data_IF_987370429416
#
_entry.id   IF_987370429416
#
_cell.length_a   1.000
_cell.length_b   1.000
_cell.length_c   1.000
_cell.angle_alpha   90.00
_cell.angle_beta   90.00
_cell.angle_gamma   90.00
#
_symmetry.space_group_name_H-M   'P 1'
#
loop_
_entity.id
_entity.type
_entity.pdbx_description
1 polymer ?
#
# COMPACT_ATOMS: atom_id res chain seq x y z
N UNK A 1 59.28 94.92 -2.30
CA UNK A 1 58.40 95.76 -2.70
C UNK A 1 57.60 94.89 -3.69
N UNK A 2 55.93 94.77 -2.58
CA UNK A 2 55.33 94.09 -2.98
C UNK A 2 54.42 94.24 -4.39
N UNK A 3 54.38 93.57 -5.63
CA UNK A 3 53.24 94.06 -6.94
C UNK A 3 52.31 92.93 -6.89
N UNK A 4 50.91 93.84 -6.52
CA UNK A 4 50.00 92.71 -6.15
C UNK A 4 49.38 92.72 -7.92
N UNK A 5 48.65 91.42 -7.88
CA UNK A 5 47.61 90.84 -8.64
C UNK A 5 46.59 91.60 -9.46
N UNK A 6 46.40 91.70 -10.61
CA UNK A 6 44.95 92.69 -10.64
C UNK A 6 44.15 91.66 -11.41
N UNK A 7 43.10 90.70 -11.16
CA UNK A 7 42.25 89.91 -12.37
C UNK A 7 41.23 90.13 -12.73
N UNK A 8 40.93 90.15 -13.83
CA UNK A 8 39.74 90.96 -14.86
C UNK A 8 38.61 90.46 -14.45
N UNK A 9 37.08 91.25 -14.27
CA UNK A 9 36.08 90.57 -13.99
C UNK A 9 35.35 89.45 -14.80
N UNK A 10 34.96 89.12 -14.12
CA UNK A 10 34.85 87.59 -14.50
C UNK A 10 32.43 87.86 -14.73
N UNK A 11 32.09 87.87 -15.75
CA UNK A 11 30.66 87.64 -15.43
C UNK A 11 29.68 86.21 -15.45
N UNK A 12 28.98 86.06 -14.66
CA UNK A 12 28.40 85.31 -14.97
C UNK A 12 26.88 85.14 -16.68
N UNK A 13 27.39 83.45 -16.43
CA UNK A 13 26.56 83.26 -17.90
C UNK A 13 25.16 83.45 -17.90
N UNK A 14 24.14 83.94 -18.87
CA UNK A 14 23.01 84.21 -18.93
C UNK A 14 22.21 82.90 -18.67
N UNK A 15 21.10 82.85 -18.35
CA UNK A 15 20.11 81.93 -18.08
C UNK A 15 19.61 80.97 -18.80
N UNK A 16 19.95 81.29 -20.64
CA UNK A 16 20.02 80.63 -21.49
C UNK A 16 20.69 79.56 -22.20
N UNK A 17 21.83 79.36 -21.48
CA UNK A 17 22.97 78.50 -21.65
C UNK A 17 23.16 77.62 -20.69
N UNK A 18 22.05 77.32 -19.62
CA UNK A 18 22.10 76.18 -18.30
C UNK A 18 21.54 75.06 -18.85
N UNK A 19 22.96 73.95 -18.64
CA UNK A 19 23.05 72.47 -19.55
C UNK A 19 21.77 71.42 -18.84
N UNK A 20 20.47 71.12 -19.72
CA UNK A 20 19.86 70.75 -19.65
C UNK A 20 19.82 69.01 -18.53
N UNK A 21 19.51 68.81 -17.66
CA UNK A 21 20.12 67.38 -17.29
C UNK A 21 18.83 66.31 -17.54
N UNK A 22 19.19 65.70 -18.26
CA UNK A 22 18.09 64.25 -18.29
C UNK A 22 18.50 63.18 -17.55
N UNK A 23 17.64 63.06 -16.37
CA UNK A 23 18.23 62.05 -15.56
C UNK A 23 17.44 60.50 -15.66
N UNK A 24 17.97 59.83 -16.18
CA UNK A 24 17.60 58.03 -15.77
C UNK A 24 17.53 57.95 -14.42
N UNK A 25 16.42 57.29 -14.24
CA UNK A 25 16.61 57.28 -12.40
C UNK A 25 16.45 55.41 -12.30
N UNK A 26 17.44 54.67 -12.98
CA UNK A 26 17.39 53.65 -12.52
C UNK A 26 18.63 52.66 -12.13
N UNK A 27 19.54 52.83 -11.23
CA UNK A 27 20.17 51.54 -10.16
C UNK A 27 20.74 52.03 -8.70
N UNK A 28 21.14 51.55 -8.19
CA UNK A 28 21.30 51.56 -6.38
C UNK A 28 22.52 52.08 -6.70
N UNK A 29 23.96 51.98 -7.53
CA UNK A 29 25.11 52.57 -7.63
C UNK A 29 25.64 54.12 -7.66
N UNK A 30 24.55 54.77 -8.03
CA UNK A 30 24.94 56.52 -8.08
C UNK A 30 25.66 56.95 -7.31
N UNK A 31 25.96 56.29 -6.18
CA UNK A 31 26.76 56.71 -4.70
C UNK A 31 28.34 57.27 -4.82
N UNK A 32 29.00 56.75 -6.18
CA UNK A 32 30.14 56.36 -5.91
C UNK A 32 31.07 56.97 -6.84
N UNK A 33 29.52 57.81 -8.28
CA UNK A 33 30.57 58.47 -9.08
C UNK A 33 31.19 59.56 -8.92
N UNK A 34 32.41 60.19 -8.62
CA UNK A 34 33.26 61.25 -8.28
C UNK A 34 33.18 62.20 -10.02
N UNK A 35 32.31 63.09 -9.95
CA UNK A 35 32.77 63.98 -11.18
C UNK A 35 34.21 64.45 -11.77
N UNK A 36 34.23 64.20 -12.50
CA UNK A 36 35.61 63.88 -12.97
C UNK A 36 35.45 65.19 -14.16
N UNK A 37 35.60 66.24 -14.03
CA UNK A 37 35.58 67.88 -14.49
C UNK A 37 36.94 67.63 -15.91
N UNK A 38 36.70 67.23 -16.99
CA UNK A 38 37.36 67.33 -18.28
C UNK A 38 37.78 68.94 -17.92
N UNK A 39 39.37 69.59 -18.11
CA UNK A 39 39.79 70.96 -18.03
C UNK A 39 40.06 71.19 -19.20
N UNK A 40 39.31 72.69 -19.41
CA UNK A 40 39.82 73.84 -20.53
C UNK A 40 41.02 73.36 -21.27
N UNK A 41 40.97 72.78 -22.69
CA UNK A 41 42.09 72.94 -23.67
C UNK A 41 41.69 74.42 -24.12
N UNK A 42 42.61 75.20 -23.96
CA UNK A 42 43.00 77.08 -24.28
C UNK A 42 43.45 76.70 -25.78
N UNK A 43 42.46 77.23 -26.85
CA UNK A 43 43.36 78.18 -28.11
C UNK A 43 42.95 78.71 -28.76
N UNK A 44 43.63 80.00 -29.33
CA UNK A 44 43.00 81.01 -30.17
C UNK A 44 43.14 81.08 -31.30
N UNK A 45 42.81 82.22 -32.60
CA UNK A 45 41.49 81.75 -33.35
C UNK A 45 41.92 81.56 -35.22
N UNK A 46 41.26 80.94 -35.69
CA UNK A 46 40.89 81.23 -37.10
C UNK A 46 41.43 79.71 -37.89
N UNK A 47 40.89 79.53 -38.88
CA UNK A 47 39.86 80.24 -39.29
C UNK A 47 38.80 78.88 -40.00
N UNK A 48 37.68 79.88 -40.42
CA UNK A 48 36.32 78.89 -41.30
C UNK A 48 37.04 78.72 -42.22
N UNK A 49 36.67 76.90 -42.73
CA UNK A 49 37.46 76.21 -43.47
C UNK A 49 36.04 75.20 -44.12
N UNK A 50 35.72 75.53 -45.26
CA UNK A 50 34.54 74.77 -46.21
C UNK A 50 34.26 73.33 -45.85
N UNK A 51 33.26 73.35 -45.42
CA UNK A 51 32.69 71.89 -45.76
C UNK A 51 33.03 71.19 -46.94
N UNK A 52 33.81 70.49 -46.94
CA UNK A 52 34.48 69.82 -48.43
C UNK A 52 34.86 68.52 -47.96
N UNK A 53 34.23 67.42 -48.34
CA UNK A 53 33.94 66.05 -48.61
C UNK A 53 35.24 65.45 -48.18
N UNK A 54 34.91 64.75 -46.63
CA UNK A 54 36.03 64.13 -45.77
C UNK A 54 34.69 63.02 -45.22
N UNK A 55 33.69 62.96 -46.21
CA UNK A 55 32.98 61.58 -45.76
C UNK A 55 33.68 59.88 -45.82
N UNK A 56 34.66 59.77 -46.84
CA UNK A 56 35.56 58.52 -47.35
C UNK A 56 36.09 57.87 -46.38
N UNK A 57 37.01 58.71 -45.32
CA UNK A 57 38.02 58.02 -44.77
C UNK A 57 37.57 57.61 -43.19
N UNK A 58 36.57 58.04 -42.85
CA UNK A 58 35.53 57.53 -41.32
C UNK A 58 35.19 56.50 -41.74
N UNK A 59 34.77 55.74 -42.81
CA UNK A 59 34.25 54.67 -43.62
C UNK A 59 35.80 53.18 -43.16
N UNK A 60 36.93 54.09 -43.96
CA UNK A 60 37.62 53.41 -43.87
C UNK A 60 38.71 53.39 -42.50
N UNK A 61 38.72 54.26 -41.78
CA UNK A 61 38.80 54.21 -39.89
C UNK A 61 38.16 53.55 -39.22
N UNK A 62 37.10 53.04 -39.56
CA UNK A 62 36.42 51.80 -38.89
C UNK A 62 36.12 50.45 -39.47
N UNK A 63 36.85 50.48 -40.16
CA UNK A 63 37.31 49.38 -41.21
C UNK A 63 38.61 48.78 -39.96
N UNK A 64 39.17 49.46 -40.20
CA UNK A 64 40.61 49.57 -39.82
C UNK A 64 40.69 49.47 -37.79
N UNK A 65 39.59 50.03 -37.46
CA UNK A 65 39.54 50.04 -36.18
C UNK A 65 38.59 48.54 -35.54
N UNK A 66 37.83 48.18 -36.77
CA UNK A 66 37.10 46.96 -36.80
C UNK A 66 38.01 45.31 -36.67
N UNK A 67 38.96 46.10 -37.87
CA UNK A 67 39.94 44.40 -38.07
C UNK A 67 41.03 44.55 -37.03
N UNK A 68 41.74 46.06 -36.54
CA UNK A 68 43.01 46.02 -35.68
C UNK A 68 42.56 45.99 -34.31
N UNK A 69 41.23 46.29 -33.98
CA UNK A 69 40.84 47.05 -32.69
C UNK A 69 39.47 46.10 -32.21
N UNK A 70 39.45 45.12 -32.32
CA UNK A 70 38.04 44.43 -32.22
C UNK A 70 37.35 44.63 -31.31
N UNK A 71 38.21 45.06 -29.77
CA UNK A 71 37.49 45.51 -28.97
C UNK A 71 37.26 47.43 -28.34
N UNK A 72 35.58 47.02 -27.83
CA UNK A 72 35.17 48.36 -27.84
C UNK A 72 36.10 49.14 -26.21
N UNK A 73 36.30 50.43 -26.51
CA UNK A 73 37.31 51.39 -25.85
C UNK A 73 36.42 51.33 -24.47
N UNK A 74 35.20 50.96 -24.04
CA UNK A 74 34.39 50.96 -23.29
C UNK A 74 34.48 49.78 -22.22
N UNK A 75 34.62 48.84 -23.04
CA UNK A 75 35.10 47.41 -22.63
C UNK A 75 36.51 47.12 -22.32
N UNK A 76 37.71 48.13 -22.41
CA UNK A 76 38.72 47.90 -21.47
C UNK A 76 38.49 48.60 -20.71
N UNK A 77 37.76 49.21 -20.67
CA UNK A 77 37.62 50.37 -18.98
C UNK A 77 36.85 49.80 -18.13
N UNK A 78 35.94 48.86 -18.82
CA UNK A 78 35.50 48.03 -17.43
C UNK A 78 36.13 47.09 -17.11
N UNK A 79 37.56 46.50 -17.56
CA UNK A 79 38.40 45.58 -17.49
C UNK A 79 39.42 46.10 -15.91
N UNK A 80 39.65 47.29 -16.69
CA UNK A 80 40.71 48.70 -15.75
C UNK A 80 40.50 48.43 -13.98
N UNK A 81 39.12 48.29 -14.22
CA UNK A 81 38.67 47.94 -12.40
C UNK A 81 39.11 47.15 -12.12
N UNK A 82 40.25 46.82 -11.01
CA UNK A 82 40.70 45.64 -10.26
C UNK A 82 39.64 45.83 -9.58
N UNK A 83 38.61 44.63 -9.32
CA UNK A 83 37.88 44.43 -8.20
C UNK A 83 38.67 44.10 -7.10
N UNK A 84 39.14 44.58 -6.04
CA UNK A 84 39.62 44.48 -5.21
C UNK A 84 38.47 43.30 -4.18
N UNK A 85 38.07 41.97 -4.53
CA UNK A 85 37.56 41.16 -3.88
C UNK A 85 38.02 40.81 -2.51
N UNK A 86 37.61 41.45 -1.81
CA UNK A 86 38.04 41.73 0.14
C UNK A 86 37.75 40.12 0.05
N UNK A 87 38.83 39.50 1.02
CA UNK A 87 38.97 37.93 0.97
C UNK A 87 37.88 37.55 1.96
N UNK A 88 37.34 38.43 2.82
CA UNK A 88 36.14 38.21 3.40
C UNK A 88 34.56 38.29 2.91
N UNK A 89 34.64 38.67 1.78
CA UNK A 89 33.37 38.54 0.74
C UNK A 89 33.44 37.32 0.07
N UNK A 90 34.21 36.41 -0.63
CA UNK A 90 34.45 35.49 -1.08
C UNK A 90 34.08 34.14 -0.14
N UNK A 91 35.00 34.48 1.01
CA UNK A 91 34.41 33.49 2.10
C UNK A 91 33.32 33.56 2.84
N UNK A 92 32.70 35.02 2.84
CA UNK A 92 31.05 34.95 3.29
C UNK A 92 30.29 34.26 2.17
N UNK A 93 30.71 34.08 0.94
CA UNK A 93 29.91 33.52 -0.14
C UNK A 93 30.25 31.87 -0.64
N UNK A 94 31.16 31.45 0.07
CA UNK A 94 31.45 30.31 0.21
C UNK A 94 30.63 29.49 1.63
N UNK A 95 30.56 30.26 2.69
CA UNK A 95 29.74 29.78 3.81
C UNK A 95 28.28 29.76 3.42
N UNK A 96 27.79 31.03 2.32
CA UNK A 96 26.15 30.75 2.23
C UNK A 96 25.90 29.95 1.24
N UNK A 97 26.99 29.27 0.32
CA UNK A 97 26.50 28.20 -0.76
C UNK A 97 26.89 26.88 0.02
N UNK A 98 27.62 26.57 0.84
CA UNK A 98 27.92 25.48 1.99
C UNK A 98 26.38 25.27 3.01
N UNK A 99 25.86 26.13 3.53
CA UNK A 99 24.66 26.27 4.09
C UNK A 99 23.10 25.96 2.99
N UNK A 100 23.26 26.38 2.07
CA UNK A 100 22.45 25.80 0.87
C UNK A 100 22.50 24.97 0.66
N UNK A 101 23.42 24.40 0.12
CA UNK A 101 23.95 22.97 0.02
C UNK A 101 23.38 21.98 1.01
N UNK A 102 23.35 22.05 2.32
CA UNK A 102 23.20 20.76 3.53
C UNK A 102 21.93 21.30 3.50
N UNK A 103 21.15 22.17 3.20
CA UNK A 103 19.90 22.85 3.35
C UNK A 103 18.84 21.90 2.43
N UNK A 104 19.52 21.57 0.91
CA UNK A 104 19.13 21.28 0.21
C UNK A 104 19.36 19.57 0.20
N UNK A 105 20.51 19.40 0.57
CA UNK A 105 20.63 17.35 0.82
C UNK A 105 19.88 17.10 1.47
N UNK A 106 20.09 17.94 3.36
CA UNK A 106 18.87 17.10 4.39
C UNK A 106 17.56 17.13 3.89
N UNK A 107 16.77 18.42 3.00
CA UNK A 107 15.93 18.23 2.28
C UNK A 107 15.81 16.84 1.37
N UNK A 108 16.38 16.66 0.53
CA UNK A 108 16.70 15.16 -0.38
C UNK A 108 16.44 13.94 0.62
N UNK A 109 17.07 14.20 1.54
CA UNK A 109 17.62 13.26 2.49
C UNK A 109 15.68 12.57 3.41
N UNK A 110 15.01 13.96 3.62
CA UNK A 110 13.73 13.47 4.19
C UNK A 110 13.23 13.51 3.01
N UNK A 111 12.59 13.52 1.69
CA UNK A 111 12.30 13.53 0.69
C UNK A 111 12.50 11.33 0.55
N UNK A 112 13.77 11.22 0.46
CA UNK A 112 14.03 9.69 0.29
C UNK A 112 13.55 8.78 1.03
N UNK A 113 13.66 9.11 2.56
CA UNK A 113 12.99 8.41 3.66
C UNK A 113 11.54 8.14 3.87
N UNK A 114 11.00 9.19 3.00
CA UNK A 114 9.10 9.15 2.53
C UNK A 114 8.76 8.34 1.67
N UNK A 115 9.32 8.54 0.64
CA UNK A 115 9.80 7.37 -0.55
C UNK A 115 10.06 6.04 0.16
N UNK A 116 10.38 5.80 0.82
CA UNK A 116 11.65 4.23 1.05
C UNK A 116 10.89 3.98 2.24
N UNK A 117 9.86 4.64 2.58
CA UNK A 117 8.74 4.25 3.83
C UNK A 117 7.91 3.07 3.03
N UNK A 118 7.92 1.53 3.40
CA UNK A 118 7.50 0.79 2.73
C UNK A 118 5.86 0.86 2.58
N UNK A 119 5.64 1.26 1.33
CA UNK A 119 3.40 1.68 1.27
C UNK A 119 3.31 0.36 1.69
N UNK A 120 3.56 -0.97 1.33
CA UNK A 120 2.85 -2.37 1.76
C UNK A 120 2.94 -2.65 2.53
N UNK A 121 3.70 -1.99 4.24
CA UNK A 121 3.38 -2.59 5.56
C UNK A 121 2.18 -1.77 6.05
N UNK A 122 2.27 -0.86 5.70
CA UNK A 122 1.33 0.15 6.67
C UNK A 122 -0.61 -0.27 5.60
N UNK A 123 -0.44 -0.91 4.21
CA UNK A 123 -1.38 -1.17 3.28
C UNK A 123 -1.55 -2.75 3.82
N UNK A 124 -0.58 -3.87 4.08
CA UNK A 124 -0.95 -4.81 5.08
C UNK A 124 -1.34 -4.68 6.16
N UNK A 125 -1.29 -3.92 7.06
CA UNK A 125 -1.38 -3.54 8.37
C UNK A 125 -3.26 -3.27 8.27
N UNK A 126 -3.19 -2.16 7.39
CA UNK A 126 -4.65 -1.92 7.26
C UNK A 126 -5.74 -3.05 6.96
N UNK A 127 -5.54 -3.95 5.81
CA UNK A 127 -6.00 -4.89 5.50
C UNK A 127 -5.87 -6.20 6.30
N UNK A 128 -4.82 -5.85 6.80
CA UNK A 128 -5.21 -7.52 8.45
C UNK A 128 -6.32 -6.91 9.17
N UNK A 129 -6.41 -5.21 9.58
CA UNK A 129 -7.10 -4.61 10.91
C UNK A 129 -8.81 -4.79 10.35
N UNK A 130 -8.82 -4.49 8.94
CA UNK A 130 -10.26 -4.98 8.31
C UNK A 130 -10.58 -5.92 8.05
N UNK A 131 -9.62 -7.20 7.69
CA UNK A 131 -10.11 -8.86 7.84
C UNK A 131 -10.14 -9.20 8.96
N UNK A 132 -9.56 -9.02 9.96
CA UNK A 132 -9.91 -8.75 11.82
C UNK A 132 -11.03 -8.60 12.12
N UNK A 133 -11.76 -7.35 11.71
CA UNK A 133 -13.04 -6.58 12.33
C UNK A 133 -13.88 -7.32 11.23
N UNK A 134 -13.69 -7.36 10.26
CA UNK A 134 -14.94 -8.31 9.53
C UNK A 134 -15.12 -9.69 10.01
N UNK A 135 -14.12 -10.51 10.49
CA UNK A 135 -14.08 -12.16 10.76
C UNK A 135 -14.86 -11.58 11.91
N UNK A 136 -14.48 -10.64 13.32
CA UNK A 136 -15.03 -10.58 14.60
C UNK A 136 -16.91 -10.04 14.58
N UNK A 137 -16.82 -9.43 13.48
CA UNK A 137 -18.44 -9.20 13.20
C UNK A 137 -19.34 -10.40 12.73
N UNK A 138 -18.76 -11.18 11.60
CA UNK A 138 -19.38 -12.54 11.51
C UNK A 138 -18.96 -13.05 12.56
N UNK A 139 -18.39 -13.51 13.08
CA UNK A 139 -18.76 -14.01 14.44
C UNK A 139 -19.56 -13.73 15.58
N UNK A 140 -19.61 -12.60 15.47
CA UNK A 140 -20.82 -12.20 16.45
C UNK A 140 -22.15 -12.56 16.08
N UNK A 141 -22.00 -11.92 14.58
CA UNK A 141 -23.44 -12.68 13.94
C UNK A 141 -23.80 -13.83 14.12
N UNK A 142 -22.80 -15.14 13.63
CA UNK A 142 -23.12 -16.36 13.81
C UNK A 142 -23.33 -16.65 15.47
N UNK A 143 -22.91 -16.21 16.32
CA UNK A 143 -23.04 -16.38 17.37
C UNK A 143 -24.43 -16.20 17.79
N UNK A 144 -24.41 -14.78 17.70
CA UNK A 144 -26.19 -14.42 17.59
C UNK A 144 -27.50 -15.01 16.87
N UNK A 145 -26.93 -15.52 15.64
CA UNK A 145 -27.83 -16.58 14.84
C UNK A 145 -27.67 -17.74 15.80
N UNK A 146 -27.04 -18.33 16.22
CA UNK A 146 -26.72 -20.06 17.46
C UNK A 146 -27.96 -19.19 18.50
N UNK A 147 -27.83 -18.51 19.19
CA UNK A 147 -28.35 -17.63 20.08
C UNK A 147 -29.92 -17.41 19.72
N UNK A 148 -30.21 -16.80 18.69
CA UNK A 148 -31.79 -16.94 18.24
C UNK A 148 -32.28 -18.25 17.70
N UNK A 149 -31.25 -19.03 17.24
CA UNK A 149 -31.89 -20.87 17.11
C UNK A 149 -31.95 -21.35 18.07
N UNK A 150 -31.18 -21.42 19.33
CA UNK A 150 -31.41 -21.76 20.25
C UNK A 150 -32.86 -21.31 21.55
N UNK A 151 -32.86 -19.69 21.12
CA UNK A 151 -34.28 -19.59 21.66
C UNK A 151 -35.49 -19.92 20.83
N UNK A 152 -35.78 -19.70 19.81
CA UNK A 152 -36.46 -20.45 18.63
C UNK A 152 -36.37 -21.79 18.85
N UNK A 153 -35.72 -22.98 19.13
CA UNK A 153 -35.53 -24.36 19.77
C UNK A 153 -36.46 -24.20 21.16
N UNK A 154 -36.13 -23.58 21.91
CA UNK A 154 -36.60 -23.81 23.54
C UNK A 154 -38.20 -22.87 23.19
N UNK A 155 -38.62 -22.10 22.31
CA UNK A 155 -39.88 -21.67 22.46
C UNK A 155 -41.00 -22.60 21.17
N UNK A 156 -40.32 -23.25 20.21
CA UNK A 156 -40.73 -24.21 19.40
C UNK A 156 -41.09 -25.42 20.17
N UNK A 157 -40.30 -25.94 21.49
CA UNK A 157 -40.75 -26.99 22.18
C UNK A 157 -41.65 -26.53 23.20
N UNK A 158 -41.32 -25.40 23.53
CA UNK A 158 -42.95 -24.79 24.36
C UNK A 158 -44.27 -24.74 23.40
N UNK A 159 -44.17 -24.71 22.08
CA UNK A 159 -45.48 -24.66 21.23
C UNK A 159 -45.38 -25.88 20.79
N UNK A 160 -45.00 -27.06 20.85
CA UNK A 160 -45.36 -28.72 19.95
C UNK A 160 -45.95 -29.00 21.39
N UNK A 161 -46.29 -28.64 22.19
CA UNK A 161 -47.83 -29.36 22.73
C UNK A 161 -48.90 -29.33 22.12
N UNK A 162 -49.31 -28.97 20.61
CA UNK A 162 -50.35 -29.02 19.78
C UNK A 162 -49.85 -29.67 18.46
N UNK A 163 -50.04 -30.97 17.72
CA UNK A 163 -49.68 -31.34 17.06
C UNK A 163 -48.23 -31.46 16.03
N UNK A 164 -47.68 -32.58 16.80
CA UNK A 164 -46.45 -33.04 16.20
C UNK A 164 -46.49 -33.94 15.16
N UNK A 165 -46.78 -33.18 14.05
CA UNK A 165 -46.70 -33.69 12.75
C UNK A 165 -45.91 -34.75 12.34
N UNK A 166 -45.19 -35.85 12.41
CA UNK A 166 -44.38 -36.36 11.94
C UNK A 166 -43.24 -36.38 10.66
N UNK A 167 -44.00 -35.87 9.63
CA UNK A 167 -43.47 -35.51 8.67
C UNK A 167 -42.57 -34.45 8.44
N UNK A 168 -43.17 -33.66 9.72
CA UNK A 168 -42.23 -31.75 9.67
C UNK A 168 -41.31 -32.58 10.23
N UNK A 169 -41.08 -33.39 11.00
CA UNK A 169 -39.91 -33.76 12.37
C UNK A 169 -38.69 -34.17 10.76
N UNK A 170 -39.35 -35.23 10.29
CA UNK A 170 -38.78 -35.98 8.82
C UNK A 170 -37.72 -34.83 7.97
N UNK A 171 -38.89 -33.55 7.93
CA UNK A 171 -38.27 -32.29 6.75
C UNK A 171 -37.22 -31.65 7.63
N UNK A 172 -37.50 -31.12 8.72
CA UNK A 172 -36.15 -30.78 9.53
C UNK A 172 -34.90 -31.86 9.79
N UNK A 173 -35.03 -32.77 9.66
CA UNK A 173 -34.13 -33.61 10.06
C UNK A 173 -33.05 -33.84 9.09
N UNK A 174 -34.08 -33.99 7.43
CA UNK A 174 -33.53 -33.79 6.27
C UNK A 174 -32.58 -32.40 5.94
N UNK A 175 -33.07 -31.61 6.09
CA UNK A 175 -32.91 -30.08 5.80
C UNK A 175 -31.09 -30.10 6.73
N UNK A 176 -31.38 -30.97 8.19
CA UNK A 176 -30.28 -30.36 9.19
C UNK A 176 -30.76 -29.67 9.68
N UNK A 177 -31.88 -28.96 9.98
CA UNK A 177 -32.16 -27.87 10.83
C UNK A 177 -32.32 -27.68 12.35
N UNK A 178 -32.24 -29.40 12.79
CA UNK A 178 -32.98 -29.51 14.30
C UNK A 178 -31.13 -30.56 14.74
N UNK A 179 -31.00 -30.17 15.78
CA UNK A 179 -30.01 -31.19 16.74
C UNK A 179 -31.31 -32.63 16.74
N UNK A 180 -29.28 -33.47 16.64
CA UNK A 180 -29.97 -35.12 16.86
C UNK A 180 -29.17 -35.84 17.13
N UNK A 181 -29.45 -36.71 17.63
CA UNK A 181 -28.89 -37.61 18.79
C UNK A 181 -28.82 -39.14 18.08
N UNK A 182 -27.80 -39.88 18.76
CA UNK A 182 -27.79 -41.64 18.05
C UNK A 182 -26.84 -41.73 17.72
N UNK A 183 -26.89 -43.48 17.67
CA UNK A 183 -25.88 -44.66 17.42
C UNK A 183 -25.14 -44.44 16.54
N UNK A 184 -23.89 -44.27 16.44
CA UNK A 184 -23.06 -43.66 15.60
C UNK A 184 -21.55 -44.36 14.99
N UNK A 185 -20.77 -43.25 14.45
CA UNK A 185 -19.19 -43.60 14.49
C UNK A 185 -18.37 -42.21 14.63
N UNK A 186 -17.55 -42.32 14.83
CA UNK A 186 -16.21 -40.97 14.85
C UNK A 186 -15.36 -41.52 14.17
N UNK A 187 -14.93 -40.77 13.11
CA UNK A 187 -14.12 -41.11 12.13
C UNK A 187 -12.73 -39.92 12.25
N UNK A 188 -11.18 -40.02 12.90
CA UNK A 188 -10.43 -39.14 13.13
C UNK A 188 -9.43 -39.33 12.24
N UNK A 189 -9.23 -38.30 11.51
CA UNK A 189 -8.01 -37.86 10.25
C UNK A 189 -7.20 -37.30 10.91
N UNK A 190 -5.73 -37.68 11.24
CA UNK A 190 -5.04 -36.67 11.59
C UNK A 190 -3.72 -37.00 10.34
N UNK A 191 -3.36 -35.04 10.11
CA UNK A 191 -2.17 -35.05 9.56
C UNK A 191 -0.78 -35.74 10.09
N UNK A 192 0.40 -36.21 9.07
CA UNK A 192 1.32 -36.81 9.83
C UNK A 192 2.16 -35.68 10.80
N UNK A 193 2.20 -34.39 10.30
CA UNK A 193 2.80 -32.77 10.45
C UNK A 193 2.01 -32.53 12.09
N UNK A 194 0.55 -32.83 12.28
CA UNK A 194 0.04 -32.41 13.76
C UNK A 194 0.23 -33.29 14.78
N UNK A 195 0.97 -33.77 15.02
CA UNK A 195 1.26 -34.58 15.96
C UNK A 195 3.00 -34.10 16.98
N UNK A 196 3.25 -32.84 16.39
CA UNK A 196 4.36 -32.35 17.06
C UNK A 196 3.87 -30.70 16.75
N UNK A 197 3.72 -30.03 18.11
CA UNK A 197 3.86 -28.34 17.81
C UNK A 197 2.77 -27.77 17.72
N UNK A 198 2.13 -27.24 18.38
CA UNK A 198 1.18 -25.64 18.08
C UNK A 198 2.72 -25.06 17.10
N UNK A 199 2.22 -24.47 16.10
CA UNK A 199 2.90 -23.62 15.24
C UNK A 199 3.18 -23.75 14.02
N UNK A 200 2.70 -23.92 13.14
CA UNK A 200 3.83 -23.90 11.28
C UNK A 200 2.47 -23.63 10.26
N UNK A 201 2.18 -22.15 10.34
CA UNK A 201 1.93 -21.50 8.78
C UNK A 201 3.45 -21.78 8.21
N UNK A 202 4.76 -22.40 8.02
CA UNK A 202 5.58 -22.32 7.26
C UNK A 202 5.34 -22.73 6.24
N UNK A 203 5.41 -22.15 4.82
CA UNK A 203 5.73 -22.27 3.39
C UNK A 203 7.16 -23.08 3.68
N UNK A 204 7.53 -24.56 2.84
CA UNK A 204 7.84 -25.06 2.92
C UNK A 204 9.35 -24.38 1.61
N UNK A 205 9.95 -23.64 2.05
CA UNK A 205 11.56 -23.27 1.01
C UNK A 205 12.12 -24.00 1.08
N UNK A 206 12.40 -25.09 0.45
CA UNK A 206 13.25 -26.10 0.20
C UNK A 206 13.09 -27.35 -1.14
N UNK A 207 13.65 -27.39 -2.65
CA UNK A 207 13.04 -28.00 -3.10
C UNK A 207 13.40 -29.49 -2.96
N UNK A 208 12.80 -29.73 -1.30
CA UNK A 208 13.13 -31.67 -1.25
C UNK A 208 12.07 -32.47 -1.57
N UNK A 209 12.74 -33.17 -2.77
CA UNK A 209 11.29 -34.09 -3.61
C UNK A 209 10.32 -34.73 -2.84
N UNK A 210 10.14 -34.76 -1.80
CA UNK A 210 9.19 -35.68 -0.63
C UNK A 210 8.06 -34.59 -0.09
N UNK A 211 7.43 -34.15 -1.31
CA UNK A 211 5.31 -33.50 -0.99
C UNK A 211 4.72 -34.16 0.22
N UNK A 212 5.20 -34.07 1.08
CA UNK A 212 4.18 -34.66 2.15
C UNK A 212 3.02 -34.33 1.82
N UNK A 213 1.89 -35.27 1.53
CA UNK A 213 0.69 -35.37 0.73
C UNK A 213 0.00 -35.06 2.53
N UNK A 214 -0.42 -33.57 2.14
CA UNK A 214 -1.79 -33.22 3.85
C UNK A 214 -3.15 -34.14 2.90
N UNK A 215 -4.25 -34.13 3.89
CA UNK A 215 -5.38 -33.83 3.67
C UNK A 215 -5.64 -32.96 3.08
N UNK A 216 -6.73 -33.83 2.21
CA UNK A 216 -7.34 -32.41 1.11
C UNK A 216 -9.19 -32.25 1.58
N UNK A 217 -9.77 -31.58 1.05
CA UNK A 217 -10.60 -31.76 0.96
C UNK A 217 -11.40 -32.47 0.38
N UNK A 218 -11.19 -33.45 -0.71
CA UNK A 218 -11.49 -34.44 -1.65
C UNK A 218 -11.76 -35.36 -0.61
N UNK A 219 -10.99 -35.62 0.37
CA UNK A 219 -10.64 -36.97 1.08
C UNK A 219 -11.80 -36.94 1.91
N UNK A 220 -11.76 -35.76 2.57
CA UNK A 220 -13.18 -35.40 3.47
C UNK A 220 -14.07 -35.88 2.90
N UNK A 221 -14.34 -34.84 1.65
CA UNK A 221 -15.63 -35.56 0.70
C UNK A 221 -16.12 -36.39 0.58
N UNK A 222 -14.64 -37.59 0.12
CA UNK A 222 -15.25 -38.93 -0.33
C UNK A 222 -15.52 -39.37 0.86
N UNK A 223 -15.36 -39.45 1.78
CA UNK A 223 -15.57 -40.25 3.23
C UNK A 223 -16.86 -39.66 3.71
N UNK A 224 -17.74 -38.66 3.72
CA UNK A 224 -18.09 -37.94 3.76
C UNK A 224 -19.57 -38.64 2.59
N UNK A 225 -19.22 -39.01 1.51
CA UNK A 225 -20.44 -39.57 0.61
C UNK A 225 -20.26 -40.91 0.79
N UNK A 226 -19.46 -41.48 0.96
CA UNK A 226 -19.19 -42.79 1.54
C UNK A 226 -20.04 -43.47 2.73
N UNK A 227 -20.25 -42.22 3.81
CA UNK A 227 -21.24 -42.63 4.82
C UNK A 227 -22.61 -42.25 4.58
N UNK A 228 -22.61 -41.73 3.89
CA UNK A 228 -24.26 -40.77 2.97
C UNK A 228 -24.73 -42.14 2.49
N UNK A 229 -23.91 -42.81 1.15
CA UNK A 229 -24.12 -44.01 0.72
C UNK A 229 -24.54 -44.93 1.57
N UNK A 230 -23.86 -45.40 2.60
CA UNK A 230 -23.84 -46.51 3.62
C UNK A 230 -25.11 -46.40 4.96
N UNK A 231 -25.97 -44.74 4.09
CA UNK A 231 -27.21 -44.93 5.05
C UNK A 231 -26.85 -44.13 6.35
N UNK A 232 -25.90 -42.84 7.04
CA UNK A 232 -25.73 -42.30 7.63
C UNK A 232 -26.58 -41.37 7.06
N UNK A 233 -27.48 -40.81 8.91
CA UNK A 233 -28.78 -40.17 9.18
C UNK A 233 -28.19 -38.90 8.89
N UNK A 234 -27.08 -38.55 9.30
CA UNK A 234 -26.48 -36.95 9.78
C UNK A 234 -25.15 -37.70 10.35
N UNK A 235 -24.40 -35.92 9.82
CA UNK A 235 -23.01 -35.83 9.53
C UNK A 235 -22.44 -34.61 10.11
N UNK A 236 -21.21 -34.63 10.84
CA UNK A 236 -20.70 -33.66 10.66
C UNK A 236 -19.19 -33.46 10.80
N UNK A 237 -18.28 -32.25 10.72
CA UNK A 237 -17.37 -31.97 10.54
C UNK A 237 -16.46 -31.24 11.63
N UNK A 238 -15.98 -31.45 12.41
CA UNK A 238 -15.11 -30.88 13.46
C UNK A 238 -16.73 -29.76 14.23
N UNK A 239 -17.51 -30.35 14.51
CA UNK A 239 -18.78 -30.17 14.66
C UNK A 239 -19.48 -29.48 13.92
N UNK A 240 -19.36 -29.29 12.99
CA UNK A 240 -20.54 -28.10 12.02
C UNK A 240 -20.73 -29.39 10.97
N UNK A 241 -22.39 -29.52 11.35
CA UNK A 241 -23.17 -30.17 10.71
C UNK A 241 -23.45 -30.23 9.05
N UNK A 242 -23.41 -31.35 8.30
CA UNK A 242 -23.25 -31.09 6.83
C UNK A 242 -24.26 -31.37 6.65
N UNK A 243 -25.17 -30.55 6.42
CA UNK A 243 -26.67 -30.21 5.47
C UNK A 243 -26.47 -30.05 3.79
N UNK A 244 -27.86 -29.95 3.44
CA UNK A 244 -27.59 -30.02 2.12
C UNK A 244 -27.54 -28.60 1.20
N UNK A 245 -26.81 -27.31 2.87
CA UNK A 245 -26.63 -26.01 2.13
C UNK A 245 -25.05 -26.31 2.50
N UNK A 246 -23.99 -27.39 3.44
CA UNK A 246 -23.00 -27.01 3.52
C UNK A 246 -21.99 -27.38 2.77
N UNK A 247 -21.03 -27.18 2.08
CA UNK A 247 -19.89 -27.33 1.47
C UNK A 247 -18.85 -27.22 1.91
N UNK A 248 -17.92 -28.10 1.50
CA UNK A 248 -16.78 -29.08 1.85
C UNK A 248 -15.52 -28.79 0.97
N UNK A 249 -14.83 -27.75 1.19
CA UNK A 249 -14.37 -27.06 0.00
C UNK A 249 -12.46 -26.38 0.31
N UNK A 250 -12.04 -26.33 -0.52
CA UNK A 250 -9.97 -25.96 0.18
C UNK A 250 -10.51 -24.12 -0.19
N UNK A 251 -9.97 -23.76 0.58
CA UNK A 251 -9.77 -21.81 0.64
C UNK A 251 -8.30 -21.80 0.80
N UNK A 252 -7.25 -21.51 -0.53
CA UNK A 252 -5.56 -21.25 -0.30
C UNK A 252 -5.24 -22.83 0.61
N UNK A 253 -4.71 -22.54 1.71
CA UNK A 253 -3.78 -23.59 2.52
C UNK A 253 -4.98 -24.22 3.75
N UNK A 254 -6.47 -23.75 3.70
CA UNK A 254 -7.18 -24.31 4.61
C UNK A 254 -8.77 -24.89 4.11
N UNK A 255 -8.94 -25.93 4.77
CA UNK A 255 -10.31 -26.55 4.42
C UNK A 255 -11.43 -25.72 5.37
N UNK A 256 -12.61 -25.44 4.45
CA UNK A 256 -13.92 -24.61 4.78
C UNK A 256 -14.76 -26.00 4.71
N UNK A 257 -15.70 -25.58 6.05
CA UNK A 257 -17.12 -26.98 6.17
C UNK A 257 -17.66 -25.81 6.35
N UNK A 258 -18.61 -25.38 5.11
CA UNK A 258 -19.72 -24.66 5.03
C UNK A 258 -18.79 -22.69 4.62
N UNK A 259 -18.92 -22.41 5.99
CA UNK A 259 -18.22 -20.66 5.93
C UNK A 259 -17.01 -20.98 6.91
N UNK A 260 -17.12 -22.33 7.50
CA UNK A 260 -15.94 -22.15 8.85
C UNK A 260 -14.62 -22.96 8.61
N UNK A 261 -13.72 -22.63 9.29
CA UNK A 261 -12.21 -23.26 8.72
C UNK A 261 -12.35 -24.06 9.76
N UNK A 262 -11.90 -25.53 9.21
CA UNK A 262 -11.42 -26.93 9.73
C UNK A 262 -9.73 -26.86 9.38
N UNK A 263 -9.39 -27.58 10.93
CA UNK A 263 -7.91 -27.89 10.72
C UNK A 263 -7.61 -29.55 11.80
N UNK A 264 -6.54 -30.11 11.01
CA UNK A 264 -6.60 -31.46 11.40
C UNK A 264 -6.07 -31.22 13.42
N UNK A 265 -6.45 -32.40 13.94
CA UNK A 265 -7.41 -33.47 13.22
C UNK A 265 -8.53 -33.24 12.90
N UNK A 266 -9.02 -34.03 11.78
CA UNK A 266 -10.30 -33.71 11.62
C UNK A 266 -11.14 -35.18 12.39
N UNK A 267 -12.27 -34.74 12.80
CA UNK A 267 -13.41 -35.67 13.28
C UNK A 267 -14.50 -35.56 12.78
N UNK A 268 -14.76 -36.31 11.76
CA UNK A 268 -15.93 -36.79 11.27
C UNK A 268 -16.74 -37.34 12.04
N UNK A 269 -17.96 -37.07 12.42
CA UNK A 269 -18.85 -37.82 13.56
C UNK A 269 -20.13 -38.11 12.51
N UNK A 270 -21.07 -39.13 12.48
CA UNK A 270 -21.89 -39.95 11.74
C UNK A 270 -23.01 -40.52 12.76
N UNK A 271 -24.10 -40.36 12.22
CA UNK A 271 -25.03 -41.47 12.94
C UNK A 271 -26.25 -42.03 11.44
N UNK A 272 -26.10 -43.37 12.78
CA UNK A 272 -26.81 -44.48 11.81
C UNK A 272 -26.31 -45.81 12.79
N UNK A 273 -26.51 -46.91 11.62
CA UNK A 273 -25.80 -48.03 11.88
C UNK A 273 -24.56 -48.15 12.11
N UNK A 274 -24.05 -48.16 13.80
CA UNK A 274 -22.54 -47.87 13.91
C UNK A 274 -21.56 -48.98 12.56
N UNK A 275 -22.23 -50.07 13.06
CA UNK A 275 -21.52 -52.03 12.04
C UNK A 275 -21.18 -51.56 10.74
N UNK A 276 -22.97 -51.14 10.39
CA UNK A 276 -22.79 -50.57 8.96
C UNK A 276 -21.70 -49.31 8.45
N UNK A 277 -22.15 -47.97 8.91
CA UNK A 277 -20.88 -47.46 8.60
C UNK A 277 -19.23 -47.40 9.19
N UNK A 278 -19.21 -48.34 10.16
CA UNK A 278 -17.81 -48.65 10.69
C UNK A 278 -16.93 -49.50 9.52
N UNK A 279 -18.21 -50.47 8.88
CA UNK A 279 -17.39 -51.61 7.85
C UNK A 279 -17.37 -50.43 6.66
N UNK A 280 -18.42 -49.97 6.21
CA UNK A 280 -18.32 -48.87 4.80
C UNK A 280 -17.05 -48.07 4.50
N UNK A 281 -16.55 -47.69 5.26
CA UNK A 281 -15.36 -46.73 5.94
C UNK A 281 -13.89 -47.27 6.06
N UNK A 282 -14.23 -48.29 6.18
CA UNK A 282 -12.72 -49.37 6.54
C UNK A 282 -11.71 -49.58 5.83
N UNK A 283 -10.30 -49.00 6.11
CA UNK A 283 -9.60 -49.80 4.82
C UNK A 283 -9.54 -50.93 4.45
N UNK A 284 -10.46 -52.03 4.73
CA UNK A 284 -10.59 -53.14 3.77
C UNK A 284 -12.07 -53.07 2.36
N UNK A 285 -13.11 -52.30 3.34
CA UNK A 285 -13.87 -51.27 1.89
C UNK A 285 -12.94 -50.63 0.62
N UNK A 286 -12.58 -49.84 1.48
CA UNK A 286 -11.98 -48.80 0.41
C UNK A 286 -10.15 -48.87 0.63
N UNK A 287 -9.37 -49.73 0.26
CA UNK A 287 -8.34 -50.07 -0.01
C UNK A 287 -7.46 -48.77 -0.83
N UNK A 288 -8.19 -48.08 -1.73
CA UNK A 288 -7.43 -47.27 -2.90
C UNK A 288 -7.12 -45.83 -2.23
N UNK A 289 -8.13 -45.50 -0.81
CA UNK A 289 -8.71 -44.22 -0.49
C UNK A 289 -7.91 -44.25 1.04
N UNK A 290 -7.65 -45.93 1.62
CA UNK A 290 -6.82 -45.80 2.52
C UNK A 290 -4.91 -45.92 2.17
N UNK A 291 -4.49 -46.50 0.93
CA UNK A 291 -3.76 -46.94 0.26
C UNK A 291 -2.74 -45.43 -0.06
N UNK A 292 -3.91 -44.25 -0.29
CA UNK A 292 -3.49 -43.22 -0.75
C UNK A 292 -2.93 -41.91 0.49
N UNK A 293 -3.63 -42.33 1.66
CA UNK A 293 -3.47 -41.80 3.02
C UNK A 293 -2.15 -42.70 3.93
N UNK A 294 -2.28 -43.66 3.24
CA UNK A 294 -0.85 -44.37 4.50
C UNK A 294 0.36 -43.94 3.48
N UNK A 295 0.49 -44.17 2.18
CA UNK A 295 1.29 -43.70 1.94
C UNK A 295 2.15 -42.75 2.01
N UNK A 296 0.95 -41.53 2.57
CA UNK A 296 1.27 -40.45 3.23
C UNK A 296 1.51 -40.38 5.07
N UNK A 297 2.04 -41.52 5.48
CA UNK A 297 1.57 -41.47 6.85
C UNK A 297 0.05 -41.41 7.28
N UNK A 298 -0.47 -41.03 7.10
CA UNK A 298 -2.07 -40.35 7.54
C UNK A 298 -2.81 -41.59 7.65
N UNK A 299 -3.26 -42.37 9.10
CA UNK A 299 -3.67 -43.43 9.65
C UNK A 299 -5.17 -43.09 9.94
N UNK A 300 -6.46 -43.05 9.38
CA UNK A 300 -7.93 -42.48 9.43
C UNK A 300 -7.85 -43.99 10.67
N UNK A 301 -8.44 -43.55 11.89
CA UNK A 301 -9.37 -44.09 13.34
C UNK A 301 -10.47 -44.10 13.18
N UNK A 302 -11.38 -45.41 13.49
CA UNK A 302 -12.97 -45.56 13.85
C UNK A 302 -12.98 -45.75 15.30
N UNK A 303 -13.73 -45.29 15.66
CA UNK A 303 -14.30 -45.43 16.72
C UNK A 303 -15.89 -45.65 17.03
N UNK A 304 -16.50 -46.82 17.12
CA UNK A 304 -18.01 -46.73 17.34
C UNK A 304 -18.53 -46.13 19.00
N UNK A 305 -19.45 -45.37 18.68
CA UNK A 305 -20.10 -45.07 19.87
C UNK A 305 -21.79 -45.33 19.85
N UNK A 306 -22.32 -45.69 20.63
CA UNK A 306 -23.82 -46.19 21.00
C UNK A 306 -24.33 -44.79 20.81
N UNK A 307 -24.09 -43.35 21.20
CA UNK A 307 -24.87 -42.53 21.28
C UNK A 307 -24.09 -41.18 21.09
N UNK A 308 -23.99 -40.41 19.52
CA UNK A 308 -23.32 -39.70 19.27
C UNK A 308 -24.66 -38.18 19.36
N UNK A 309 -24.07 -37.18 20.04
CA UNK A 309 -25.03 -36.00 19.61
C UNK A 309 -24.25 -35.26 18.05
N UNK A 310 -25.13 -34.56 17.63
CA UNK A 310 -25.29 -33.38 16.10
C UNK A 310 -25.93 -32.11 16.48
N UNK A 311 -25.09 -30.76 16.42
CA UNK A 311 -25.75 -29.77 16.90
C UNK A 311 -26.45 -29.52 15.17
N UNK A 312 -27.60 -28.94 14.92
CA UNK A 312 -28.06 -28.16 13.79
C UNK A 312 -27.06 -27.32 13.11
N UNK A 313 -27.33 -27.58 11.66
CA UNK A 313 -26.80 -27.34 10.69
C UNK A 313 -27.29 -25.51 10.50
N UNK A 314 -26.10 -24.60 10.13
CA UNK A 314 -26.33 -23.47 10.15
C UNK A 314 -26.70 -23.46 9.03
N UNK A 315 -28.25 -22.35 9.21
CA UNK A 315 -28.89 -21.89 7.79
C UNK A 315 -28.99 -21.23 7.41
N UNK A 316 -28.83 -20.78 6.54
CA UNK A 316 -28.82 -19.55 5.77
C UNK A 316 -30.74 -18.48 6.43
N UNK A 317 -30.18 -17.22 6.02
CA UNK A 317 -31.61 -16.53 6.25
C UNK A 317 -32.39 -15.85 5.01
N UNK A 318 -33.40 -17.13 4.65
CA UNK A 318 -34.92 -16.78 3.73
C UNK A 318 -34.99 -14.98 3.86
N UNK A 319 -34.44 -14.07 2.80
CA UNK A 319 -34.99 -12.92 2.27
C UNK A 319 -36.30 -12.83 1.80
N UNK A 320 -36.43 -13.56 0.79
CA UNK A 320 -37.44 -13.62 -0.03
C UNK A 320 -38.82 -14.36 0.24
N UNK A 321 -38.19 -15.71 0.59
CA UNK A 321 -38.88 -17.14 0.88
C UNK A 321 -39.85 -16.72 1.64
N UNK A 322 -41.22 -17.23 1.83
CA UNK A 322 -41.78 -17.08 3.13
C UNK A 322 -42.45 -18.65 3.44
N UNK A 323 -42.74 -19.35 4.46
CA UNK A 323 -43.04 -20.39 4.96
C UNK A 323 -44.78 -20.19 4.89
N UNK A 324 -45.43 -20.75 3.61
CA UNK A 324 -46.96 -20.55 3.27
C UNK A 324 -47.59 -21.16 5.04
N UNK A 325 -48.62 -20.38 5.05
CA UNK A 325 -49.21 -20.72 6.65
C UNK A 325 -50.27 -22.04 5.57
#
# INVERSE_FOLDING_TARGET
MSASRVRPPSFAPSNDDKPIQHRAVFSTSAKNLTSYYAGSLDDGPAPMLSQRRRNIDEGLHLIDDLTNRSLDPMFSDSQLVSHQRSAAVVWFNRIVVFIICLAVGFCGTLMVKQLNTDPRKAVRSSLINELQQQNSVLSKNTAEVGDLHAKISKQSENVSHDETNPVFTQDEMSNSTIAVSGPGITLTIADPLSTGSQNSLAIPSEPTTTRVRVVTDADLQAFVCLLWHSGAEAIAINDHRVGVSTSVRTAGSVILVGVDQVSSPYVIKAIGDSKTLANSVNGKAQPKLYASLENAGIHPQIKRERSLGLAAATTNELTYARRRK
#
